data_IF_939518862496
#
_entry.id   IF_939518862496
#
_cell.length_a   1.000
_cell.length_b   1.000
_cell.length_c   1.000
_cell.angle_alpha   90.00
_cell.angle_beta   90.00
_cell.angle_gamma   90.00
#
_symmetry.space_group_name_H-M   'P 1'
#
loop_
_entity.id
_entity.type
_entity.pdbx_description
1 polymer ?
#
# COMPACT_ATOMS: atom_id res chain seq x y z
N UNK A 1 2.94 -22.01 13.71
CA UNK A 1 3.01 -20.80 13.49
C UNK A 1 1.25 -20.47 13.77
N UNK A 2 0.62 -19.84 14.91
CA UNK A 2 -0.38 -20.02 15.20
C UNK A 2 -1.15 -18.42 14.08
N UNK A 3 -2.25 -18.59 14.32
CA UNK A 3 -2.81 -17.29 13.35
C UNK A 3 -2.70 -16.05 13.85
N UNK A 4 -3.03 -15.90 15.39
CA UNK A 4 -2.43 -14.16 15.62
C UNK A 4 -1.10 -14.28 15.77
N UNK A 5 0.01 -14.85 15.78
CA UNK A 5 1.34 -14.57 15.23
C UNK A 5 1.76 -14.07 13.93
N UNK A 6 1.19 -15.03 12.93
CA UNK A 6 0.86 -14.28 11.92
C UNK A 6 0.13 -12.93 11.48
N UNK A 7 -0.84 -12.55 12.07
CA UNK A 7 -1.54 -11.12 11.55
C UNK A 7 -0.54 -10.40 12.49
N UNK A 8 0.03 -10.46 13.45
CA UNK A 8 1.04 -10.03 14.20
C UNK A 8 2.38 -9.96 13.40
N UNK A 9 2.95 -10.06 12.97
CA UNK A 9 3.81 -10.32 11.72
C UNK A 9 3.12 -9.28 10.52
N UNK A 10 2.51 -9.39 9.65
CA UNK A 10 1.58 -8.63 9.25
C UNK A 10 1.36 -7.58 9.45
N UNK A 11 0.68 -7.35 10.71
CA UNK A 11 0.95 -5.87 11.23
C UNK A 11 2.02 -5.09 11.47
N UNK A 12 3.33 -5.39 12.00
CA UNK A 12 4.49 -5.13 12.30
C UNK A 12 5.01 -4.85 11.29
N UNK A 13 5.01 -5.60 10.10
CA UNK A 13 5.84 -4.56 8.24
C UNK A 13 5.05 -3.72 7.94
N UNK A 14 3.85 -3.61 8.38
CA UNK A 14 2.69 -2.48 8.32
C UNK A 14 3.03 -1.53 8.97
N UNK A 15 4.17 -1.44 9.52
CA UNK A 15 4.01 -0.16 10.83
C UNK A 15 3.10 0.27 11.81
N UNK A 16 2.17 -1.44 12.30
CA UNK A 16 0.84 -0.90 12.85
C UNK A 16 1.02 -1.55 14.36
N UNK A 17 1.33 -0.57 15.08
CA UNK A 17 1.62 -1.43 16.16
C UNK A 17 0.60 -2.58 17.06
N UNK A 18 -0.25 -2.60 16.65
CA UNK A 18 -1.43 -3.79 17.39
C UNK A 18 -2.20 -4.34 15.89
N UNK A 19 -2.73 -5.56 16.34
CA UNK A 19 -3.29 -6.55 15.16
C UNK A 19 -4.93 -5.78 14.90
N UNK A 20 -5.20 -4.95 14.16
CA UNK A 20 -6.24 -4.80 13.90
C UNK A 20 -7.55 -6.02 13.29
N UNK A 21 -8.86 -5.59 13.53
CA UNK A 21 -9.55 -6.68 12.67
C UNK A 21 -9.85 -6.29 11.05
N UNK A 22 -9.10 -5.09 10.58
CA UNK A 22 -8.96 -5.07 9.26
C UNK A 22 -7.71 -5.71 8.62
N UNK A 23 -6.78 -5.82 9.20
CA UNK A 23 -5.40 -6.41 8.97
C UNK A 23 -5.73 -8.05 8.67
N UNK A 24 -6.93 -8.32 9.56
CA UNK A 24 -7.46 -9.73 9.66
C UNK A 24 -8.23 -9.80 8.30
N UNK A 25 -8.86 -9.29 7.82
CA UNK A 25 -9.85 -8.91 6.62
C UNK A 25 -9.02 -9.07 5.42
N UNK A 26 -8.10 -8.33 5.69
CA UNK A 26 -7.08 -7.91 4.33
C UNK A 26 -6.31 -8.98 4.23
N UNK A 27 -4.88 -9.91 5.28
CA UNK A 27 -5.39 -11.28 5.21
C UNK A 27 -5.58 -12.20 4.39
N UNK A 28 -7.00 -12.23 5.23
CA UNK A 28 -8.26 -13.54 4.42
C UNK A 28 -8.36 -13.51 2.74
N UNK A 29 -8.85 -12.15 2.86
CA UNK A 29 -9.00 -11.54 1.32
C UNK A 29 -7.46 -11.92 0.24
N UNK A 30 -6.39 -11.59 0.70
CA UNK A 30 -5.24 -11.83 0.01
C UNK A 30 -4.84 -13.17 -0.38
N UNK A 31 -5.41 -14.03 0.86
CA UNK A 31 -5.14 -15.72 0.50
C UNK A 31 -6.63 -16.21 0.17
N UNK A 32 -7.47 -15.82 -0.04
CA UNK A 32 -8.78 -16.03 -1.12
C UNK A 32 -8.02 -15.90 -2.67
N UNK A 33 -7.80 -14.61 -2.44
CA UNK A 33 -7.15 -14.50 -4.29
C UNK A 33 -6.09 -15.58 -4.47
N UNK A 34 -4.75 -15.51 -3.24
CA UNK A 34 -4.06 -16.22 -3.83
C UNK A 34 -4.52 -17.55 -4.20
N UNK A 35 -5.04 -18.10 -3.65
CA UNK A 35 -5.59 -19.56 -3.74
C UNK A 35 -6.22 -20.19 -4.59
N UNK A 36 -7.24 -18.66 -5.09
CA UNK A 36 -7.77 -18.62 -6.36
C UNK A 36 -7.17 -18.37 -7.29
N UNK A 37 -4.87 -18.29 -7.21
CA UNK A 37 -4.28 -18.03 -8.70
C UNK A 37 -3.82 -19.51 -8.92
N UNK A 38 -3.26 -20.16 -7.67
CA UNK A 38 -2.22 -21.23 -7.61
C UNK A 38 -2.97 -22.81 -8.03
N UNK A 39 -2.04 -23.89 -8.83
CA UNK A 39 -2.71 -24.88 -8.97
C UNK A 39 -3.33 -25.55 -7.74
N UNK A 40 -4.18 -26.75 -7.66
CA UNK A 40 -5.03 -27.04 -6.71
C UNK A 40 -4.15 -28.18 -5.92
N UNK A 41 -2.75 -28.40 -6.19
CA UNK A 41 -1.69 -29.29 -5.58
C UNK A 41 -1.14 -28.19 -4.91
N UNK A 42 -0.53 -27.13 -5.57
CA UNK A 42 0.08 -26.15 -4.32
C UNK A 42 -0.44 -25.39 -3.74
N UNK A 43 -1.38 -25.30 -3.64
CA UNK A 43 -2.65 -24.53 -2.80
C UNK A 43 -2.78 -25.30 -1.61
N UNK A 44 -2.59 -26.55 -1.97
CA UNK A 44 -3.11 -27.44 -0.67
C UNK A 44 -2.31 -27.57 -0.06
N UNK A 45 -1.01 -28.14 -0.74
CA UNK A 45 0.00 -27.89 0.24
C UNK A 45 0.31 -27.11 1.31
N UNK A 46 0.39 -26.01 0.47
CA UNK A 46 0.89 -24.19 1.37
C UNK A 46 -0.34 -24.02 2.11
N UNK A 47 -1.86 -24.53 2.22
CA UNK A 47 -2.39 -24.18 3.34
C UNK A 47 -2.44 -25.31 4.17
N UNK A 48 -1.60 -26.72 4.34
CA UNK A 48 -1.75 -27.31 5.21
C UNK A 48 -0.70 -26.66 5.94
N UNK A 49 0.50 -26.04 5.57
CA UNK A 49 0.94 -25.53 6.57
C UNK A 49 0.40 -23.95 7.20
N UNK A 50 -0.79 -23.82 6.80
CA UNK A 50 -0.84 -22.01 7.28
C UNK A 50 -1.94 -22.51 8.96
N UNK A 51 -1.94 -21.35 9.56
CA UNK A 51 -2.26 -21.96 10.70
C UNK A 51 -4.23 -21.75 10.61
N UNK A 52 -5.20 -22.16 11.16
CA UNK A 52 -6.50 -21.54 11.61
C UNK A 52 -6.95 -20.67 11.57
N UNK A 53 -8.03 -19.56 11.03
CA UNK A 53 -8.42 -19.72 9.97
C UNK A 53 -7.82 -19.35 8.41
N UNK A 54 -6.31 -19.38 8.49
CA UNK A 54 -5.33 -19.04 7.75
C UNK A 54 -5.31 -20.04 6.22
N UNK A 55 -5.20 -21.10 6.54
CA UNK A 55 -5.97 -23.10 5.55
C UNK A 55 -7.31 -22.63 5.10
N UNK A 56 -8.60 -22.33 6.07
CA UNK A 56 -9.51 -22.39 5.17
C UNK A 56 -9.70 -20.63 4.13
N UNK A 57 -8.86 -19.93 4.31
CA UNK A 57 -9.49 -18.78 3.74
C UNK A 57 -8.30 -19.09 1.92
N UNK A 58 -7.13 -19.76 2.47
CA UNK A 58 -6.66 -19.95 1.16
C UNK A 58 -7.63 -20.94 0.33
N UNK A 59 -8.41 -22.04 0.99
CA UNK A 59 -8.95 -22.83 0.17
C UNK A 59 -10.22 -22.58 -0.55
N UNK A 60 -10.60 -21.34 0.39
CA UNK A 60 -12.45 -20.55 -0.20
C UNK A 60 -12.68 -21.01 -2.10
N UNK A 61 -11.28 -20.22 -2.48
CA UNK A 61 -11.51 -20.00 -3.88
C UNK A 61 -10.83 -20.90 -4.80
N UNK A 62 -11.57 -21.40 -5.95
CA UNK A 62 -11.37 -22.14 -6.97
C UNK A 62 -11.41 -21.63 -8.25
N UNK A 63 -10.44 -21.99 -9.17
CA UNK A 63 -10.66 -21.98 -10.58
C UNK A 63 -10.34 -23.13 -10.97
N UNK A 64 -11.16 -22.94 -12.02
CA UNK A 64 -11.20 -23.87 -12.97
C UNK A 64 -10.23 -23.78 -14.50
N UNK A 65 -9.44 -22.60 -14.59
CA UNK A 65 -8.35 -22.66 -15.17
C UNK A 65 -7.39 -22.02 -14.60
N UNK A 66 -6.30 -22.46 -14.16
CA UNK A 66 -5.26 -21.62 -13.59
C UNK A 66 -4.09 -21.88 -14.64
N UNK A 67 -3.69 -20.52 -15.55
CA UNK A 67 -2.84 -19.91 -16.30
C UNK A 67 -1.65 -20.82 -15.78
N UNK A 68 -1.00 -21.41 -16.90
CA UNK A 68 0.42 -21.66 -16.76
C UNK A 68 1.76 -20.87 -15.69
N UNK A 69 1.27 -19.93 -15.93
CA UNK A 69 1.95 -18.47 -15.37
C UNK A 69 0.78 -17.52 -14.80
N UNK A 70 1.24 -16.41 -13.44
CA UNK A 70 0.21 -15.38 -13.30
C UNK A 70 0.81 -14.42 -12.98
N UNK A 71 0.34 -13.38 -14.05
CA UNK A 71 1.30 -11.92 -13.77
C UNK A 71 0.77 -11.42 -11.93
N UNK A 72 1.52 -10.94 -11.29
CA UNK A 72 1.71 -10.47 -9.99
C UNK A 72 0.49 -9.38 -9.88
N UNK A 73 0.29 -8.43 -11.31
CA UNK A 73 -0.45 -7.77 -11.15
C UNK A 73 -2.12 -8.08 -11.06
N UNK A 74 -2.51 -9.59 -11.86
CA UNK A 74 -3.63 -10.17 -11.61
C UNK A 74 -4.16 -10.27 -10.06
N UNK A 75 -3.13 -10.58 -9.18
CA UNK A 75 -3.47 -10.74 -7.89
C UNK A 75 -3.91 -8.95 -6.89
N UNK A 76 -2.95 -7.93 -7.51
CA UNK A 76 -3.03 -7.43 -6.92
C UNK A 76 -4.57 -6.54 -7.36
N UNK A 77 -5.06 -7.15 -8.73
CA UNK A 77 -6.51 -6.61 -9.30
C UNK A 77 -6.94 -7.04 -8.64
N UNK A 78 -7.20 -8.58 -8.19
CA UNK A 78 -8.26 -9.43 -7.72
C UNK A 78 -8.66 -8.58 -6.24
N UNK A 79 -7.30 -8.39 -5.36
CA UNK A 79 -7.12 -8.11 -3.81
C UNK A 79 -7.79 -6.40 -3.83
N UNK A 80 -7.81 -5.76 -4.71
CA UNK A 80 -8.29 -4.57 -5.01
C UNK A 80 -9.72 -4.46 -5.15
N UNK A 81 -10.43 -5.22 -5.97
CA UNK A 81 -11.61 -5.99 -6.41
C UNK A 81 -12.49 -5.91 -4.94
N UNK A 82 -11.83 -7.14 -4.47
CA UNK A 82 -12.77 -7.78 -3.32
C UNK A 82 -12.98 -7.19 -1.98
N UNK A 83 -11.63 -6.11 -1.87
CA UNK A 83 -11.74 -5.51 -0.60
C UNK A 83 -12.03 -3.49 -0.97
N UNK A 84 -12.49 -3.50 -2.47
CA UNK A 84 -13.01 -2.18 -2.55
C UNK A 84 -11.60 -0.92 -2.33
N UNK A 85 -10.30 -1.36 -2.31
CA UNK A 85 -9.50 -0.96 -2.38
C UNK A 85 -8.63 0.14 -3.30
N UNK A 86 -8.01 0.79 -3.51
CA UNK A 86 -7.64 1.41 -4.55
C UNK A 86 -5.98 0.72 -4.96
N UNK A 87 -5.75 0.70 -6.05
CA UNK A 87 -4.75 -0.37 -6.21
C UNK A 87 -3.45 -0.28 -5.62
N UNK A 88 -3.18 0.58 -5.36
CA UNK A 88 -1.36 0.61 -4.66
C UNK A 88 -2.07 0.37 -3.10
N UNK A 89 -2.93 1.09 -2.56
CA UNK A 89 -2.87 0.02 -1.02
C UNK A 89 -2.92 -1.56 -1.22
N UNK A 90 -4.07 -1.90 -2.36
CA UNK A 90 -4.16 -3.42 -2.84
C UNK A 90 -2.24 -3.82 -2.80
N UNK A 91 -1.76 -3.29 -4.01
CA UNK A 91 -0.17 -3.26 -4.15
C UNK A 91 0.35 -3.80 -2.60
N UNK A 92 0.86 -2.74 -1.67
CA UNK A 92 1.42 -2.82 -0.57
C UNK A 92 1.16 -3.87 0.19
N UNK A 93 -0.19 -4.36 0.56
CA UNK A 93 -1.01 -4.50 1.50
C UNK A 93 -0.69 -6.25 1.02
N UNK A 94 -0.67 -6.41 -0.38
CA UNK A 94 -0.70 -7.98 -0.76
C UNK A 94 0.72 -8.08 -0.80
N UNK A 95 1.83 -7.61 -1.05
CA UNK A 95 2.92 -7.66 -0.88
C UNK A 95 3.29 -8.11 0.45
N UNK A 96 3.42 -7.23 0.98
CA UNK A 96 3.59 -7.62 3.10
C UNK A 96 2.98 -8.82 3.13
N UNK A 97 1.79 -9.37 3.02
CA UNK A 97 1.16 -10.87 3.05
C UNK A 97 1.81 -11.74 2.67
N UNK A 98 2.16 -11.53 1.49
CA UNK A 98 2.88 -12.79 0.36
C UNK A 98 4.20 -13.32 1.14
N UNK A 99 5.20 -12.37 1.28
CA UNK A 99 6.16 -12.03 2.20
C UNK A 99 6.09 -12.83 3.17
N UNK A 100 5.02 -12.32 4.33
CA UNK A 100 4.96 -13.22 5.22
C UNK A 100 4.52 -14.55 5.53
N UNK A 101 3.71 -14.90 4.15
CA UNK A 101 3.35 -16.46 3.74
C UNK A 101 4.43 -16.89 3.86
N UNK A 102 5.29 -16.49 2.73
CA UNK A 102 6.82 -16.99 2.22
C UNK A 102 7.68 -17.69 3.54
N UNK A 103 7.49 -16.50 4.76
CA UNK A 103 8.36 -17.10 5.66
C UNK A 103 7.46 -17.63 6.46
N UNK A 104 6.19 -18.36 6.39
CA UNK A 104 5.28 -19.27 7.68
C UNK A 104 5.22 -20.49 6.60
N UNK A 105 6.02 -20.59 5.38
CA UNK A 105 5.90 -22.48 4.56
C UNK A 105 7.13 -22.54 4.96
N UNK A 106 7.43 -23.93 4.54
CA UNK A 106 8.44 -24.87 4.09
C UNK A 106 9.36 -23.66 2.95
N UNK A 107 10.46 -23.99 2.65
CA UNK A 107 11.41 -23.16 1.46
C UNK A 107 10.63 -23.27 0.24
N UNK A 108 10.38 -25.50 0.19
CA UNK A 108 9.90 -25.76 -1.05
C UNK A 108 8.76 -25.22 -1.44
N UNK A 109 8.01 -24.63 -0.56
CA UNK A 109 6.72 -24.24 -0.79
C UNK A 109 6.65 -23.13 -1.00
N UNK A 110 7.30 -21.78 -0.65
CA UNK A 110 7.68 -20.42 -1.07
C UNK A 110 8.15 -20.54 -2.26
N UNK A 111 9.48 -21.28 -2.84
CA UNK A 111 9.70 -21.23 -4.16
C UNK A 111 9.07 -21.66 -5.39
N UNK A 112 7.81 -22.74 -4.84
CA UNK A 112 6.88 -23.18 -5.61
C UNK A 112 6.00 -21.51 -6.15
N UNK A 113 5.65 -21.03 -4.67
CA UNK A 113 4.90 -19.87 -5.44
C UNK A 113 5.68 -19.16 -5.71
N UNK A 114 6.93 -18.35 -5.79
CA UNK A 114 7.90 -17.86 -6.39
C UNK A 114 7.30 -17.62 -7.79
N UNK A 115 7.92 -19.27 -8.36
CA UNK A 115 7.94 -20.00 -9.76
C UNK A 115 5.93 -19.51 -10.48
N UNK A 116 5.08 -19.58 -9.60
CA UNK A 116 3.81 -19.55 -10.15
C UNK A 116 3.25 -17.88 -10.79
N UNK A 117 4.39 -17.17 -10.14
CA UNK A 117 4.16 -15.99 -10.32
C UNK A 117 5.26 -15.23 -11.45
N UNK A 118 6.37 -16.35 -11.98
CA UNK A 118 7.61 -15.96 -12.99
C UNK A 118 8.25 -15.03 -12.25
N UNK A 119 8.49 -13.71 -13.15
CA UNK A 119 9.74 -12.96 -12.85
C UNK A 119 9.78 -12.35 -11.82
N UNK A 120 8.32 -12.21 -11.17
CA UNK A 120 7.97 -11.49 -10.25
C UNK A 120 7.47 -11.92 -8.99
N UNK A 121 8.00 -13.10 -9.10
CA UNK A 121 7.49 -14.35 -8.10
C UNK A 121 8.49 -14.10 -6.42
N UNK A 122 9.58 -14.33 -6.70
CA UNK A 122 10.94 -13.93 -5.79
C UNK A 122 10.61 -12.93 -5.07
N UNK A 123 10.08 -11.84 -5.35
CA UNK A 123 9.81 -10.66 -4.95
C UNK A 123 8.45 -10.00 -4.31
N UNK A 124 8.19 -11.33 -4.34
CA UNK A 124 6.42 -11.56 -3.29
C UNK A 124 7.13 -12.06 -2.15
N UNK A 125 7.42 -13.03 -2.51
CA UNK A 125 7.85 -14.51 -1.17
C UNK A 125 8.75 -14.36 -0.20
N UNK A 126 9.61 -13.79 -1.26
CA UNK A 126 11.46 -13.49 -0.11
C UNK A 126 11.98 -11.61 -0.07
N UNK A 127 12.23 -11.99 1.18
CA UNK A 127 13.28 -10.14 1.42
C UNK A 127 13.93 -10.45 0.44
N UNK A 128 13.66 -9.40 -0.50
CA UNK A 128 15.27 -8.94 -1.47
C UNK A 128 16.08 -8.38 -0.21
N UNK A 129 17.29 -8.97 -0.03
CA UNK A 129 18.69 -7.99 0.99
C UNK A 129 18.48 -6.43 0.45
N UNK A 130 18.12 -5.42 1.62
CA UNK A 130 18.69 -4.18 1.67
C UNK A 130 19.88 -4.21 0.95
N UNK A 131 20.43 -4.18 -0.21
CA UNK A 131 21.86 -4.05 -0.79
C UNK A 131 22.32 -2.48 0.07
N UNK A 132 23.86 -2.79 0.57
CA UNK A 132 24.26 -2.14 1.70
C UNK A 132 24.10 -0.74 0.82
N UNK A 133 23.87 0.70 1.02
CA UNK A 133 24.07 1.78 0.57
C UNK A 133 24.96 1.90 0.47
N UNK A 134 25.47 2.66 -0.86
CA UNK A 134 26.92 2.61 -1.49
C UNK A 134 27.35 3.77 -0.57
N UNK A 135 28.79 3.78 -0.24
CA UNK A 135 29.49 4.76 0.68
C UNK A 135 29.19 5.74 -0.11
N UNK A 136 29.03 6.48 0.86
CA UNK A 136 29.01 7.95 0.73
C UNK A 136 29.86 8.81 0.05
N UNK A 137 30.00 9.26 -0.76
CA UNK A 137 31.23 10.28 -1.26
C UNK A 137 31.55 11.33 -0.16
N UNK A 138 33.10 11.05 0.26
CA UNK A 138 33.48 11.74 0.75
C UNK A 138 33.11 13.08 0.74
N UNK A 139 32.24 13.75 0.65
CA UNK A 139 32.74 15.24 0.60
C UNK A 139 33.86 15.91 1.57
N UNK A 140 34.97 16.44 1.15
CA UNK A 140 35.96 17.03 1.72
C UNK A 140 35.49 17.99 2.88
N UNK A 141 35.87 17.97 4.02
CA UNK A 141 35.37 18.57 5.27
C UNK A 141 36.20 20.04 5.05
N UNK A 142 35.46 20.62 4.29
CA UNK A 142 35.64 22.02 4.34
C UNK A 142 34.60 23.04 4.75
N UNK A 143 34.90 23.18 6.35
CA UNK A 143 33.74 24.22 6.30
C UNK A 143 33.25 25.36 5.81
N UNK A 144 32.20 24.97 4.59
CA UNK A 144 31.55 26.17 3.57
C UNK A 144 30.63 26.23 4.50
N UNK A 145 30.24 27.04 5.45
CA UNK A 145 28.98 27.10 5.70
C UNK A 145 27.79 27.59 4.69
N UNK A 146 26.77 27.74 4.33
CA UNK A 146 26.34 28.59 3.36
C UNK A 146 26.13 29.66 3.14
N UNK A 147 26.54 30.64 4.11
CA UNK A 147 27.16 32.05 4.08
C UNK A 147 28.04 32.47 3.28
N UNK A 148 28.94 31.08 3.06
CA UNK A 148 30.16 31.79 1.83
C UNK A 148 29.50 31.12 0.52
N UNK A 149 29.46 32.31 0.00
CA UNK A 149 28.28 31.83 -1.14
C UNK A 149 29.60 31.04 -2.60
N UNK A 150 28.36 30.61 -3.74
CA UNK A 150 28.79 29.87 -4.56
C UNK A 150 30.23 30.19 -4.77
N UNK A 151 30.79 28.94 -5.01
CA UNK A 151 32.43 29.17 -5.86
C UNK A 151 31.92 29.76 -7.05
N UNK A 152 32.52 31.21 -6.87
CA UNK A 152 32.38 31.96 -7.84
C UNK A 152 31.57 32.99 -8.23
N UNK A 153 31.34 33.14 -6.99
CA UNK A 153 29.98 34.38 -6.29
C UNK A 153 31.14 35.78 -5.17
N UNK A 154 31.38 36.89 -6.18
CA UNK A 154 32.49 37.72 -5.51
C UNK A 154 31.84 38.18 -4.66
N UNK A 155 30.18 37.93 -4.03
CA UNK A 155 29.67 39.13 -3.06
C UNK A 155 28.92 37.68 -2.13
N UNK A 156 29.66 37.77 -0.96
CA UNK A 156 29.01 36.86 0.28
C UNK A 156 27.60 37.68 0.79
N UNK A 157 26.45 36.63 0.86
CA UNK A 157 25.31 37.44 1.18
C UNK A 157 25.18 38.30 2.61
N UNK A 158 26.27 38.15 3.45
CA UNK A 158 26.43 38.95 4.14
C UNK A 158 26.38 41.05 3.41
N UNK A 159 26.96 40.81 2.54
CA UNK A 159 27.10 42.13 1.75
C UNK A 159 25.53 42.36 1.29
N UNK A 160 25.07 41.87 1.16
CA UNK A 160 23.65 42.31 0.73
C UNK A 160 23.16 43.47 1.32
N UNK A 161 23.02 44.16 1.83
CA UNK A 161 22.15 45.54 2.19
C UNK A 161 20.90 45.31 1.82
N UNK A 162 19.62 45.13 2.42
CA UNK A 162 18.36 45.36 2.28
C UNK A 162 17.87 46.55 1.72
N UNK A 163 18.29 46.64 0.25
CA UNK A 163 17.64 47.67 -0.56
C UNK A 163 15.46 47.21 0.05
N UNK A 164 15.42 48.05 0.90
CA UNK A 164 13.57 48.15 1.20
C UNK A 164 13.10 48.29 -0.43
N UNK A 165 12.79 46.99 -0.44
CA UNK A 165 11.44 46.80 -1.35
C UNK A 165 10.88 45.43 -2.06
N UNK A 166 11.55 44.02 -1.32
CA UNK A 166 11.13 42.57 -2.23
C UNK A 166 10.40 42.11 -1.14
N UNK A 167 9.65 42.61 -0.23
CA UNK A 167 8.83 41.61 0.76
C UNK A 167 7.51 42.24 1.28
N UNK A 168 6.76 42.89 -0.05
CA UNK A 168 5.25 43.51 0.10
C UNK A 168 4.35 42.25 -0.11
N UNK A 169 4.44 40.79 -0.68
CA UNK A 169 3.78 40.22 -0.45
C UNK A 169 4.05 38.92 0.33
N UNK A 170 4.20 38.83 1.21
CA UNK A 170 4.03 37.59 2.38
C UNK A 170 2.54 37.15 2.34
N UNK A 171 2.05 36.22 1.82
CA UNK A 171 0.86 35.44 1.81
C UNK A 171 0.18 34.33 2.86
N UNK A 172 1.79 35.07 4.15
CA UNK A 172 1.07 34.05 5.52
C UNK A 172 1.04 34.65 6.94
N UNK A 173 -0.09 35.68 6.28
CA UNK A 173 -0.76 36.28 7.28
C UNK A 173 -2.32 36.45 7.10
N UNK A 174 -3.25 35.47 6.00
CA UNK A 174 -4.47 35.77 5.79
C UNK A 174 -5.16 35.10 7.00
N UNK A 175 -5.80 35.51 8.24
CA UNK A 175 -6.29 34.82 9.08
C UNK A 175 -7.90 35.10 8.66
N UNK A 176 -8.07 33.49 8.69
CA UNK A 176 -9.34 32.52 8.47
C UNK A 176 -9.53 32.73 7.01
N UNK A 177 -9.52 32.35 6.39
CA UNK A 177 -10.00 31.97 4.94
C UNK A 177 -11.46 30.86 5.39
N UNK A 178 -12.02 30.56 6.27
CA UNK A 178 -13.31 30.03 5.77
C UNK A 178 -14.21 31.16 7.09
N UNK A 179 -13.93 32.18 7.07
CA UNK A 179 -14.57 33.39 8.07
C UNK A 179 -16.30 33.68 7.66
N UNK A 180 -16.39 33.15 6.33
CA UNK A 180 -17.94 33.76 6.44
C UNK A 180 -18.61 33.20 5.05
N UNK A 181 -19.19 31.74 5.02
CA UNK A 181 -20.45 31.04 4.32
C UNK A 181 -21.37 30.71 5.34
N UNK A 182 -22.33 31.12 6.08
CA UNK A 182 -23.32 30.63 6.32
C UNK A 182 -24.34 31.24 5.06
N UNK A 183 -24.57 30.16 4.21
CA UNK A 183 -26.19 29.88 3.34
C UNK A 183 -27.12 29.16 4.24
N UNK A 184 -27.47 29.44 4.91
CA UNK A 184 -29.30 29.81 4.50
C UNK A 184 -30.24 28.44 4.21
N UNK A 185 -29.94 27.41 5.07
CA UNK A 185 -31.93 26.83 4.52
C UNK A 185 -32.71 27.77 4.59
N UNK A 186 -33.55 27.41 3.42
CA UNK A 186 -34.97 27.99 3.45
C UNK A 186 -35.29 28.06 1.51
N UNK A 187 -36.58 27.36 1.46
CA UNK A 187 -37.05 26.94 0.07
C UNK A 187 -37.57 25.94 0.28
N UNK A 188 -39.26 26.16 -0.02
CA UNK A 188 -40.42 25.18 0.47
C UNK A 188 -40.59 24.94 -0.99
N UNK A 189 -41.44 23.77 -1.41
CA UNK A 189 -42.61 23.05 -2.13
C UNK A 189 -42.09 22.67 -3.29
N UNK A 190 -42.52 21.12 -3.13
CA UNK A 190 -43.09 19.98 -4.52
C UNK A 190 -43.81 18.69 -4.33
N UNK A 191 -44.63 18.55 -3.45
CA UNK A 191 -45.31 18.06 -3.65
C UNK A 191 -46.09 17.80 -4.66
N UNK A 192 -45.65 16.73 -5.83
CA UNK A 192 -46.49 16.16 -7.22
C UNK A 192 -46.75 14.42 -6.70
N UNK A 193 -47.66 14.53 -6.50
CA UNK A 193 -48.90 12.82 -7.39
C UNK A 193 -48.76 12.89 -8.20
N UNK A 194 -48.12 11.63 -8.76
CA UNK A 194 -48.51 10.98 -10.00
C UNK A 194 -48.44 9.32 -9.67
N UNK A 195 -49.55 8.97 -8.99
CA UNK A 195 -50.14 7.55 -9.32
C UNK A 195 -50.31 7.50 -10.73
N UNK A 196 -49.84 5.96 -11.23
CA UNK A 196 -49.60 5.82 -12.69
C UNK A 196 -49.96 4.35 -12.82
N UNK A 197 -51.08 3.90 -12.21
CA UNK A 197 -51.87 2.91 -12.24
C UNK A 197 -52.31 2.84 -14.08
N UNK A 198 -51.86 1.74 -14.26
CA UNK A 198 -52.52 1.67 -16.05
C UNK A 198 -53.02 -0.11 -16.21
N UNK A 199 -54.35 -0.54 -16.54
CA UNK A 199 -54.94 -1.94 -16.65
C UNK A 199 -54.34 -2.17 -18.15
N UNK A 200 -54.34 -3.46 -18.75
CA UNK A 200 -54.99 -4.35 -19.37
C UNK A 200 -54.39 -5.29 -19.23
#
# INVERSE_FOLDING_TARGET
>A
MMYAELVREVARREGVSRPSEEVRRDMRAVLAVLGGLLPDDLRKRVAVQLPPPADDAMLVARTDRVPEAVAAEELYRRVARRRSLRLGVALERAQVICLVIGDAVDLASAEALADAFGEHGEALFFERPIAAPPPRPHRPSGAHTIADGRPGSTHPLSEAAPHETSHRHSVASTYNPHGTRKMSSGGARGDDIADGRSPR
#
